data_IF_310438139984
#
_entry.id   IF_310438139984
#
_cell.length_a   1.000
_cell.length_b   1.000
_cell.length_c   1.000
_cell.angle_alpha   90.00
_cell.angle_beta   90.00
_cell.angle_gamma   90.00
#
_symmetry.space_group_name_H-M   'P 1'
#
loop_
_entity.id
_entity.type
_entity.pdbx_description
1 polymer ?
#
# COMPACT_ATOMS: atom_id res chain seq x y z
N UNK A 1 3.94 1.68 12.39
CA UNK A 1 4.46 1.68 11.33
C UNK A 1 4.26 0.44 10.72
N UNK A 2 4.69 -0.67 10.99
CA UNK A 2 3.74 -2.38 10.38
C UNK A 2 2.51 -2.12 10.23
N UNK A 3 1.79 -1.77 10.60
CA UNK A 3 0.13 -1.89 10.60
C UNK A 3 -0.04 -1.21 10.01
N UNK A 4 0.22 0.21 9.54
CA UNK A 4 -0.04 0.93 8.36
C UNK A 4 0.79 0.82 6.90
N UNK A 5 1.39 -0.23 6.92
CA UNK A 5 2.05 -0.94 5.22
C UNK A 5 1.20 -2.25 5.08
N UNK A 6 0.77 -2.68 6.25
CA UNK A 6 -0.54 -3.91 6.35
C UNK A 6 -2.03 -3.15 6.03
N UNK A 7 -2.08 -2.08 5.66
CA UNK A 7 -3.48 -1.67 5.79
C UNK A 7 -4.06 -2.01 4.44
N UNK A 8 -5.46 -2.28 4.72
CA UNK A 8 -6.49 -2.90 3.68
C UNK A 8 -6.57 -1.00 2.69
N UNK A 9 -6.85 -0.07 3.44
CA UNK A 9 -7.23 1.11 2.54
C UNK A 9 -5.66 1.81 1.99
N UNK A 10 -6.38 2.63 1.11
CA UNK A 10 -5.35 3.85 0.10
C UNK A 10 -4.99 4.31 1.56
N UNK A 11 -3.50 3.92 1.19
CA UNK A 11 -2.31 5.20 2.05
C UNK A 11 -1.00 5.25 1.83
N UNK A 12 -0.98 4.83 0.42
CA UNK A 12 0.25 5.88 -0.43
C UNK A 12 0.47 7.51 -0.66
N UNK A 13 -0.60 7.92 -0.36
CA UNK A 13 -0.75 9.46 -0.32
C UNK A 13 -0.07 10.24 0.92
N UNK A 14 -0.34 9.47 1.92
CA UNK A 14 0.46 9.71 3.53
C UNK A 14 1.94 9.05 3.60
N UNK A 15 1.68 8.13 2.70
CA UNK A 15 3.17 7.13 3.51
C UNK A 15 4.11 7.63 3.86
N UNK A 16 4.46 8.57 2.50
CA UNK A 16 5.99 9.56 2.57
C UNK A 16 5.96 10.38 4.06
N UNK A 17 5.10 10.94 4.44
CA UNK A 17 4.99 11.75 5.49
C UNK A 17 5.05 11.11 7.11
N UNK A 18 4.48 9.89 6.56
CA UNK A 18 4.43 9.01 7.84
C UNK A 18 5.98 8.34 8.12
N UNK A 19 6.53 7.73 6.97
CA UNK A 19 8.34 7.49 6.76
C UNK A 19 9.01 8.51 7.27
N UNK A 20 8.90 9.52 6.97
CA UNK A 20 9.69 10.76 7.49
C UNK A 20 9.41 10.98 9.28
N UNK A 21 8.41 11.01 9.92
CA UNK A 21 7.85 11.27 10.62
C UNK A 21 8.09 10.11 11.99
N UNK A 22 8.39 8.67 11.78
CA UNK A 22 8.99 7.81 11.73
C UNK A 22 10.53 7.82 12.44
N UNK A 23 11.12 7.72 10.71
CA UNK A 23 12.24 8.20 11.40
C UNK A 23 13.25 9.75 11.92
N UNK A 24 11.95 10.09 11.43
CA UNK A 24 12.61 11.53 12.54
C UNK A 24 12.53 10.98 14.24
N UNK A 25 11.45 10.07 14.74
CA UNK A 25 11.38 10.20 15.82
C UNK A 25 12.09 9.48 16.37
N UNK A 26 12.53 7.95 15.67
CA UNK A 26 13.83 7.13 15.95
C UNK A 26 14.96 7.87 16.12
N UNK A 27 15.17 8.37 15.28
CA UNK A 27 16.55 9.68 14.86
C UNK A 27 16.54 10.63 16.55
N UNK A 28 15.55 11.03 17.15
CA UNK A 28 15.46 11.84 17.79
C UNK A 28 15.72 10.95 19.47
N UNK A 29 15.57 9.97 19.39
CA UNK A 29 16.06 9.47 20.32
C UNK A 29 17.70 8.80 20.78
N UNK A 30 18.55 9.28 19.70
CA UNK A 30 19.82 9.07 19.65
C UNK A 30 20.70 9.77 19.07
N UNK A 31 20.01 11.40 18.36
CA UNK A 31 20.58 11.71 17.65
C UNK A 31 20.01 13.54 17.95
N UNK A 32 20.89 14.39 17.61
CA UNK A 32 20.71 16.05 17.79
C UNK A 32 20.17 16.61 16.20
N UNK A 33 20.74 16.29 15.41
CA UNK A 33 20.24 17.29 13.99
C UNK A 33 19.22 16.62 13.36
N UNK A 34 18.67 17.59 12.27
CA UNK A 34 17.72 17.96 11.17
C UNK A 34 17.78 16.58 10.02
N UNK A 35 16.87 15.94 9.49
CA UNK A 35 17.15 15.24 8.60
C UNK A 35 17.96 15.40 7.71
N UNK A 36 17.89 16.00 6.52
CA UNK A 36 18.52 16.39 5.44
C UNK A 36 20.05 16.36 5.68
N UNK A 37 20.74 16.41 7.04
CA UNK A 37 21.84 16.21 7.36
C UNK A 37 22.44 15.23 7.75
N UNK A 38 21.56 14.18 8.32
CA UNK A 38 22.06 13.04 9.49
C UNK A 38 23.05 12.35 8.55
N UNK A 39 23.77 11.44 8.70
CA UNK A 39 24.71 10.35 8.16
C UNK A 39 24.36 8.94 9.77
N UNK A 40 23.62 8.68 9.75
CA UNK A 40 23.81 7.43 10.93
C UNK A 40 24.85 6.82 11.19
N UNK A 41 26.29 7.20 10.35
CA UNK A 41 27.22 6.68 10.41
C UNK A 41 28.08 7.42 10.91
N UNK A 42 27.72 8.63 10.95
CA UNK A 42 28.43 9.59 12.22
C UNK A 42 28.16 9.94 13.41
N UNK A 43 29.35 8.61 14.29
CA UNK A 43 28.95 8.85 15.47
C UNK A 43 29.34 10.17 16.53
N UNK A 44 29.88 11.64 15.58
CA UNK A 44 29.90 12.95 16.31
C UNK A 44 28.53 13.73 16.50
N UNK A 45 27.24 13.05 15.58
CA UNK A 45 25.98 13.36 15.52
C UNK A 45 25.29 12.83 16.52
N UNK A 46 25.75 11.99 17.54
CA UNK A 46 25.17 10.62 18.61
C UNK A 46 24.92 11.52 19.72
N UNK A 47 24.35 11.71 20.26
CA UNK A 47 23.76 12.02 22.46
C UNK A 47 24.62 11.71 22.72
N UNK A 48 25.36 11.70 23.66
CA UNK A 48 26.44 11.06 24.56
C UNK A 48 25.40 10.06 25.63
N UNK A 49 25.99 8.49 25.70
CA UNK A 49 25.29 7.19 26.13
C UNK A 49 24.15 7.71 27.25
N UNK A 50 24.64 8.99 27.92
CA UNK A 50 23.77 9.33 29.27
C UNK A 50 22.53 10.29 28.79
N UNK A 51 22.09 10.43 28.06
CA UNK A 51 20.66 11.28 27.19
C UNK A 51 19.96 10.42 26.64
N UNK A 52 20.23 10.05 26.10
CA UNK A 52 19.28 8.82 25.14
C UNK A 52 17.98 8.49 25.79
N UNK A 53 16.80 8.90 25.28
CA UNK A 53 15.17 9.19 25.42
C UNK A 53 15.35 7.68 25.72
N UNK A 54 14.86 6.93 26.54
CA UNK A 54 14.34 5.27 26.94
C UNK A 54 13.21 5.31 27.00
N UNK A 55 12.05 6.35 26.81
CA UNK A 55 10.82 6.23 27.38
C UNK A 55 10.32 6.32 28.91
N UNK A 56 9.17 7.06 29.11
CA UNK A 56 9.11 6.96 30.54
C UNK A 56 8.71 6.04 31.86
N UNK A 57 8.56 4.85 31.11
CA UNK A 57 8.17 3.62 31.63
C UNK A 57 9.50 2.97 32.14
N UNK A 58 10.64 2.64 31.00
CA UNK A 58 11.99 2.41 31.56
C UNK A 58 12.91 3.29 32.32
N UNK A 59 12.68 4.68 32.24
CA UNK A 59 13.23 5.26 33.12
C UNK A 59 12.98 5.63 34.83
N UNK A 60 11.58 5.06 34.53
CA UNK A 60 10.81 4.96 36.28
C UNK A 60 11.46 3.53 36.81
N UNK A 61 11.82 2.66 35.90
CA UNK A 61 12.13 1.37 36.18
C UNK A 61 13.92 1.40 36.56
N UNK A 62 14.22 2.09 36.05
CA UNK A 62 15.99 2.43 36.11
C UNK A 62 16.11 3.17 37.45
N UNK A 63 15.35 3.98 37.58
CA UNK A 63 15.43 4.61 39.23
C UNK A 63 15.42 3.79 40.69
N UNK A 64 14.80 2.77 40.19
CA UNK A 64 14.87 1.05 41.64
C UNK A 64 16.24 1.21 42.01
N UNK A 65 16.70 1.70 43.17
CA UNK A 65 17.70 1.42 43.79
C UNK A 65 18.84 0.12 43.90
N UNK A 66 17.72 -1.42 43.85
CA UNK A 66 18.70 -2.29 43.07
C UNK A 66 19.35 -2.52 41.60
N UNK A 67 18.36 -1.79 40.79
CA UNK A 67 18.64 -1.56 39.23
C UNK A 67 19.69 -0.31 39.36
N UNK A 68 19.64 0.88 40.03
CA UNK A 68 20.23 2.55 39.60
C UNK A 68 22.16 1.96 40.26
N UNK A 69 22.53 1.05 40.84
CA UNK A 69 23.44 0.60 41.63
C UNK A 69 24.15 -0.24 40.64
N UNK A 70 23.54 -0.64 39.58
CA UNK A 70 24.64 -1.87 38.39
C UNK A 70 24.89 -0.89 37.14
N UNK A 71 25.35 0.46 37.30
CA UNK A 71 26.18 1.17 36.27
C UNK A 71 26.44 0.67 35.13
N UNK A 72 27.34 -0.33 35.37
CA UNK A 72 28.11 -1.10 33.90
C UNK A 72 26.40 -2.08 33.45
N UNK A 73 25.30 -2.73 34.03
CA UNK A 73 24.48 -3.20 33.19
C UNK A 73 24.18 -2.02 32.35
N UNK A 74 23.98 -0.89 33.07
CA UNK A 74 22.57 0.18 32.48
C UNK A 74 23.18 0.88 30.99
N UNK A 75 24.63 1.01 31.52
CA UNK A 75 25.65 0.80 30.43
C UNK A 75 25.66 0.01 28.93
N UNK A 76 25.59 -0.84 29.36
CA UNK A 76 25.56 -2.19 28.46
C UNK A 76 24.29 -1.94 27.76
N UNK A 77 23.14 -1.90 28.13
CA UNK A 77 21.48 -2.06 28.25
C UNK A 77 21.07 -0.35 26.99
N UNK A 78 21.63 0.66 27.50
CA UNK A 78 21.64 1.49 26.84
C UNK A 78 22.48 1.58 25.32
N UNK A 79 23.51 1.07 25.60
CA UNK A 79 24.71 1.19 24.04
C UNK A 79 23.52 -0.20 23.21
N UNK A 80 23.12 -1.33 23.49
CA UNK A 80 22.37 -2.23 23.02
C UNK A 80 20.94 -1.70 22.67
N UNK A 81 20.26 -1.13 23.30
CA UNK A 81 19.02 0.22 22.98
C UNK A 81 19.71 0.86 21.47
N UNK A 82 20.98 1.56 21.53
CA UNK A 82 21.08 2.45 20.37
C UNK A 82 20.89 1.91 19.68
N UNK A 83 22.16 0.78 19.17
CA UNK A 83 22.35 -0.11 18.44
C UNK A 83 20.99 -0.94 17.95
N UNK A 84 20.10 -1.07 18.50
CA UNK A 84 18.98 -1.67 18.14
C UNK A 84 18.09 -0.11 17.22
N UNK A 85 18.09 0.87 17.60
CA UNK A 85 17.24 2.05 17.24
C UNK A 85 18.35 2.52 15.75
N UNK A 86 19.58 2.47 16.05
CA UNK A 86 20.47 2.85 14.70
C UNK A 86 20.61 1.88 13.81
N UNK A 87 20.55 0.55 14.31
CA UNK A 87 20.11 -0.82 12.95
C UNK A 87 18.71 -0.54 12.66
N UNK A 88 17.45 -0.10 13.23
CA UNK A 88 16.09 0.18 12.60
C UNK A 88 16.23 1.34 11.81
N UNK A 89 16.80 2.59 11.62
CA UNK A 89 17.02 3.03 10.82
C UNK A 89 18.09 2.75 9.75
N UNK A 90 19.07 2.23 9.39
CA UNK A 90 19.73 1.94 8.51
C UNK A 90 18.54 1.06 7.47
N UNK A 91 18.23 -0.12 8.46
CA UNK A 91 17.38 -1.19 7.73
C UNK A 91 15.95 -0.14 7.11
N UNK A 92 15.36 0.47 7.70
CA UNK A 92 14.31 1.83 7.00
C UNK A 92 14.78 2.65 5.76
N UNK A 93 16.34 3.06 5.84
CA UNK A 93 16.37 3.44 4.66
C UNK A 93 17.38 2.92 3.69
N UNK A 94 17.30 1.22 4.13
CA UNK A 94 17.93 0.47 3.11
C UNK A 94 16.06 -0.13 2.20
N UNK A 95 15.18 -0.11 2.65
CA UNK A 95 14.03 -0.21 2.29
C UNK A 95 13.08 0.46 1.48
N UNK A 96 13.14 1.65 2.79
CA UNK A 96 12.30 2.66 1.29
C UNK A 96 13.05 4.32 1.36
N UNK A 97 13.08 4.59 0.12
CA UNK A 97 13.91 5.83 -0.90
C UNK A 97 13.00 6.72 -0.35
N UNK A 98 13.99 7.79 0.72
CA UNK A 98 13.64 8.70 1.26
C UNK A 98 13.97 9.85 0.22
N UNK A 99 14.86 9.49 -0.79
CA UNK A 99 15.26 10.31 -2.19
C UNK A 99 14.22 10.14 -3.73
N UNK A 100 13.06 9.62 -3.73
CA UNK A 100 12.28 9.75 -4.11
C UNK A 100 11.41 10.68 -4.56
N UNK A 101 11.24 11.19 -5.38
CA UNK A 101 10.23 12.26 -5.96
C UNK A 101 9.33 12.62 -6.38
N UNK A 102 8.58 11.14 -6.33
CA UNK A 102 7.16 10.93 -6.69
C UNK A 102 6.32 10.77 -5.26
N UNK A 103 6.76 10.05 -4.51
CA UNK A 103 5.72 9.55 -3.30
C UNK A 103 5.41 11.03 -2.22
N UNK A 104 6.70 12.13 -2.31
CA UNK A 104 6.00 13.29 -1.61
C UNK A 104 4.85 14.01 -2.32
N UNK A 105 5.32 13.58 -3.46
CA UNK A 105 4.02 14.64 -4.40
C UNK A 105 2.82 14.06 -4.34
N UNK A 106 2.48 12.60 -4.01
CA UNK A 106 1.06 11.86 -3.69
C UNK A 106 0.30 12.52 -2.86
N UNK A 107 0.59 12.86 -1.98
CA UNK A 107 0.13 13.96 -1.05
C UNK A 107 -0.63 14.84 -1.68
N UNK A 108 -0.64 15.79 -2.25
CA UNK A 108 -1.43 16.40 -3.02
C UNK A 108 -2.66 15.76 -3.76
N UNK A 109 -3.12 14.33 -3.63
CA UNK A 109 -3.93 14.02 -4.05
C UNK A 109 -4.99 13.51 -2.80
N UNK A 110 -4.79 13.72 -1.68
CA UNK A 110 -5.24 13.93 -0.53
C UNK A 110 -6.78 14.64 -0.64
N UNK A 111 -7.91 14.71 0.48
CA UNK A 111 -9.18 15.34 -0.15
C UNK A 111 -8.60 16.58 0.44
N UNK A 112 -8.09 16.64 2.02
CA UNK A 112 -7.85 17.63 2.64
C UNK A 112 -7.06 18.65 1.85
N UNK A 113 -6.16 18.70 0.94
CA UNK A 113 -4.85 19.38 0.18
C UNK A 113 -5.70 19.37 -1.17
N UNK A 114 -6.15 18.46 -1.73
CA UNK A 114 -6.28 18.95 -2.91
C UNK A 114 -7.62 19.53 -3.42
N UNK A 115 -8.42 19.72 -2.11
CA UNK A 115 -9.88 20.38 -2.51
C UNK A 115 -9.72 21.61 -0.97
N UNK A 116 -8.46 22.09 -0.67
CA UNK A 116 -7.90 23.39 -0.13
C UNK A 116 -7.01 24.52 -0.69
N UNK A 117 -7.82 25.36 -0.86
CA UNK A 117 -7.24 26.50 -1.86
C UNK A 117 -6.05 27.32 -1.09
N UNK A 118 -5.90 27.09 0.13
CA UNK A 118 -4.88 27.36 1.36
C UNK A 118 -3.64 26.49 1.36
N UNK A 119 -3.84 24.75 1.01
CA UNK A 119 -2.94 24.13 0.15
C UNK A 119 -2.38 24.00 -0.44
N UNK A 120 -2.97 24.71 -1.88
CA UNK A 120 -2.37 25.10 -3.34
C UNK A 120 -1.03 25.56 -3.35
N UNK A 121 -0.75 26.45 -2.46
CA UNK A 121 0.15 27.12 -2.39
C UNK A 121 1.39 26.38 -2.02
N UNK A 122 1.33 25.53 -0.95
CA UNK A 122 1.87 24.52 -0.60
C UNK A 122 2.97 23.84 -1.41
N UNK A 123 2.08 23.29 -2.11
CA UNK A 123 2.18 22.13 -3.32
C UNK A 123 2.51 22.57 -4.73
N UNK A 124 3.51 21.34 -5.37
CA UNK A 124 4.00 22.05 -6.46
C UNK A 124 2.15 21.74 -7.39
N UNK A 125 2.30 22.43 -8.74
CA UNK A 125 1.21 22.03 -9.96
C UNK A 125 1.39 20.31 -9.67
N UNK A 126 0.70 20.08 -10.58
CA UNK A 126 0.17 18.58 -10.59
C UNK A 126 0.92 18.13 -11.92
N UNK A 127 1.13 18.99 -12.53
CA UNK A 127 2.52 18.35 -13.65
C UNK A 127 3.74 18.08 -13.31
N UNK A 128 4.05 18.25 -12.24
CA UNK A 128 5.38 17.52 -11.52
C UNK A 128 5.24 16.23 -10.79
N UNK A 129 3.91 15.90 -10.73
CA UNK A 129 3.36 14.29 -10.55
C UNK A 129 3.44 13.77 -11.54
N UNK A 130 2.33 14.32 -12.95
CA UNK A 130 2.07 13.34 -13.93
C UNK A 130 3.40 13.11 -15.05
N UNK A 131 4.26 14.31 -15.23
CA UNK A 131 5.03 13.78 -16.04
C UNK A 131 6.08 13.19 -15.59
N UNK A 132 6.12 12.71 -13.96
CA UNK A 132 7.17 11.77 -14.07
C UNK A 132 6.40 10.17 -13.87
N UNK A 133 4.36 9.90 -14.08
CA UNK A 133 3.71 9.07 -14.37
C UNK A 133 3.48 9.07 -15.96
N UNK A 134 4.35 8.60 -16.57
CA UNK A 134 3.99 8.47 -18.30
C UNK A 134 2.95 7.50 -18.25
N UNK A 135 3.22 6.11 -17.57
CA UNK A 135 2.40 4.87 -17.60
C UNK A 135 1.00 5.75 -17.81
N UNK A 136 0.67 6.71 -16.79
CA UNK A 136 -0.97 6.68 -16.29
C UNK A 136 -1.21 7.63 -17.58
N UNK A 137 -0.50 9.12 -17.63
CA UNK A 137 -0.87 9.74 -18.62
C UNK A 137 0.23 10.21 -19.48
N UNK A 138 -0.45 9.94 -20.24
CA UNK A 138 1.05 11.06 -21.79
C UNK A 138 0.51 11.67 -22.45
N UNK A 139 1.42 12.64 -23.16
CA UNK A 139 0.56 13.44 -23.74
C UNK A 139 0.69 14.89 -23.17
N UNK A 140 0.86 16.14 -23.68
CA UNK A 140 0.92 17.61 -23.18
C UNK A 140 -0.14 17.88 -23.19
N UNK A 141 -1.33 17.76 -24.14
CA UNK A 141 -2.58 18.03 -24.25
C UNK A 141 -3.35 17.44 -22.97
N UNK A 142 -3.24 15.97 -22.27
CA UNK A 142 -3.28 15.78 -21.28
C UNK A 142 -3.74 15.93 -19.92
N UNK A 143 -1.84 16.65 -19.63
CA UNK A 143 -1.56 17.03 -18.90
C UNK A 143 -2.05 18.26 -18.34
N UNK A 144 -2.29 18.86 -19.70
CA UNK A 144 -2.93 20.70 -19.77
C UNK A 144 -4.62 20.34 -18.96
N UNK A 145 -5.41 19.37 -19.44
CA UNK A 145 -6.36 18.79 -18.74
C UNK A 145 -6.47 18.69 -17.72
N UNK A 146 -5.65 18.21 -17.26
CA UNK A 146 -5.54 17.33 -15.56
C UNK A 146 -4.96 19.07 -14.44
N UNK A 147 -3.78 19.56 -15.20
CA UNK A 147 -3.70 21.10 -14.89
C UNK A 147 -5.19 22.04 -14.24
N UNK A 148 -5.88 22.33 -15.82
CA UNK A 148 -6.54 23.07 -15.69
C UNK A 148 -8.05 22.51 -14.56
N UNK A 149 -8.59 20.96 -14.21
CA UNK A 149 -9.18 20.63 -13.91
C UNK A 149 -8.59 20.79 -12.17
N UNK A 150 -8.13 20.45 -11.53
CA UNK A 150 -7.27 20.97 -10.31
C UNK A 150 -7.10 22.12 -10.02
N UNK A 151 -6.78 23.47 -11.12
CA UNK A 151 -7.00 24.75 -10.57
C UNK A 151 -8.50 25.33 -10.37
N UNK A 152 -9.49 24.40 -11.12
CA UNK A 152 -10.63 24.83 -11.22
C UNK A 152 -11.60 24.01 -10.24
N UNK A 153 -10.84 22.90 -9.60
CA UNK A 153 -11.99 22.21 -8.41
C UNK A 153 -12.39 22.77 -7.36
N UNK A 154 -10.86 23.84 -6.69
CA UNK A 154 -10.76 24.52 -5.63
C UNK A 154 -12.06 25.82 -5.87
N UNK A 155 -12.21 26.07 -6.91
CA UNK A 155 -13.56 27.12 -7.38
C UNK A 155 -14.84 27.01 -7.36
N UNK A 156 -15.36 25.88 -7.51
CA UNK A 156 -16.46 25.46 -7.46
C UNK A 156 -17.25 25.07 -6.20
N UNK A 157 -17.81 24.90 -5.96
CA UNK A 157 -18.72 24.75 -4.42
C UNK A 157 -19.08 23.06 -4.82
N UNK A 158 -18.20 22.23 -4.10
CA UNK A 158 -18.40 20.96 -4.11
C UNK A 158 -19.87 20.21 -3.24
N UNK A 159 -20.34 19.32 -3.36
CA UNK A 159 -21.49 18.60 -2.35
C UNK A 159 -21.11 18.17 -1.10
N UNK A 160 -21.54 18.63 -0.14
CA UNK A 160 -21.20 18.29 1.47
C UNK A 160 -20.23 16.67 1.77
N UNK A 161 -21.31 16.10 0.85
CA UNK A 161 -20.42 14.44 0.97
C UNK A 161 -18.87 14.31 1.04
N UNK A 162 -19.23 15.32 -0.70
CA UNK A 162 -16.95 14.84 -0.98
C UNK A 162 -16.17 16.23 0.18
N UNK A 163 -17.00 16.89 0.45
CA UNK A 163 -16.14 17.62 1.88
C UNK A 163 -16.04 17.61 3.05
N UNK A 164 -16.76 16.36 3.35
CA UNK A 164 -16.29 15.47 4.70
C UNK A 164 -15.71 14.06 4.41
N UNK A 165 -15.38 13.74 3.66
CA UNK A 165 -14.79 13.04 3.09
C UNK A 165 -13.30 12.60 3.12
N UNK A 166 -12.63 11.90 4.38
CA UNK A 166 -11.37 11.63 4.68
C UNK A 166 -10.73 10.54 3.41
N UNK A 167 -11.32 9.50 3.17
CA UNK A 167 -10.86 8.54 2.49
C UNK A 167 -10.52 8.93 1.43
N UNK A 168 -9.40 8.43 0.62
CA UNK A 168 -9.15 9.34 -0.72
C UNK A 168 -9.28 8.76 -2.09
N UNK A 169 -9.80 7.81 -2.08
CA UNK A 169 -10.37 6.81 -2.90
C UNK A 169 -11.56 6.75 -3.02
N UNK A 170 -12.28 6.79 -1.92
CA UNK A 170 -13.83 6.87 -1.77
C UNK A 170 -14.27 8.72 -2.19
N UNK A 171 -13.46 9.99 -1.66
CA UNK A 171 -13.77 11.16 -2.17
C UNK A 171 -13.72 11.36 -4.15
N UNK A 172 -12.23 10.56 -4.25
CA UNK A 172 -12.10 10.87 -5.85
C UNK A 172 -13.26 10.41 -7.11
N UNK A 173 -13.79 8.70 -6.57
CA UNK A 173 -14.88 8.30 -6.93
C UNK A 173 -15.81 8.78 -6.85
N UNK A 174 -16.42 9.96 -5.68
CA UNK A 174 -17.39 10.77 -5.77
C UNK A 174 -17.31 12.23 -6.77
N UNK A 175 -16.13 12.34 -6.81
CA UNK A 175 -16.02 13.31 -7.91
C UNK A 175 -15.73 12.85 -9.43
N UNK A 176 -15.45 11.64 -8.88
CA UNK A 176 -15.62 11.25 -11.00
C UNK A 176 -16.92 10.84 -10.91
N UNK A 177 -18.27 10.94 -10.19
CA UNK A 177 -19.26 10.31 -10.22
C UNK A 177 -20.46 12.14 -10.16
N UNK A 178 -19.95 12.59 -10.48
CA UNK A 178 -20.44 14.15 -10.29
C UNK A 178 -20.91 14.34 -11.32
N UNK A 179 -22.67 14.06 -12.09
CA UNK A 179 -22.77 14.27 -12.92
C UNK A 179 -22.74 15.77 -14.15
N UNK A 180 -21.60 16.42 -13.87
CA UNK A 180 -21.47 17.47 -14.61
C UNK A 180 -19.94 17.20 -15.14
N UNK A 181 -19.66 15.84 -15.29
CA UNK A 181 -18.19 15.28 -15.98
C UNK A 181 -17.22 16.54 -15.95
N UNK A 182 -16.79 17.46 -15.33
CA UNK A 182 -15.88 18.72 -15.09
C UNK A 182 -14.17 18.18 -14.85
N UNK A 183 -14.68 17.17 -13.74
CA UNK A 183 -13.11 16.41 -13.11
C UNK A 183 -12.98 15.25 -13.72
N UNK A 184 -13.89 14.44 -14.37
CA UNK A 184 -13.37 13.30 -14.58
C UNK A 184 -12.01 12.33 -14.78
N UNK A 185 -11.15 13.03 -15.59
CA UNK A 185 -9.72 13.28 -16.15
C UNK A 185 -8.74 13.16 -14.67
N UNK A 186 -8.76 14.28 -13.78
CA UNK A 186 -8.43 14.28 -12.58
C UNK A 186 -8.74 13.06 -11.67
N UNK A 187 -9.93 13.37 -11.56
CA UNK A 187 -10.22 11.96 -10.72
C UNK A 187 -10.15 10.51 -11.28
N UNK A 188 -9.80 9.79 -12.44
CA UNK A 188 -9.41 9.13 -12.98
C UNK A 188 -7.77 8.58 -12.90
N UNK A 189 -6.91 9.99 -12.87
CA UNK A 189 -5.45 10.35 -12.62
C UNK A 189 -5.69 9.56 -11.15
N UNK A 190 -6.21 10.71 -10.30
CA UNK A 190 -6.13 10.18 -8.83
C UNK A 190 -6.24 9.12 -8.84
N UNK A 191 -7.22 8.05 -9.07
CA UNK A 191 -7.78 6.47 -8.40
C UNK A 191 -6.65 5.86 -9.21
N UNK A 192 -5.90 6.14 -10.41
CA UNK A 192 -4.64 5.48 -11.22
C UNK A 192 -3.45 5.59 -9.88
N UNK A 193 -3.20 6.76 -9.74
CA UNK A 193 -2.09 6.91 -8.43
C UNK A 193 -1.98 6.60 -7.47
N UNK A 194 -3.37 6.14 -6.97
CA UNK A 194 -3.99 5.98 -5.00
C UNK A 194 -4.54 4.18 -5.65
N UNK A 195 -4.19 3.50 -6.66
CA UNK A 195 -4.43 2.54 -6.69
C UNK A 195 -2.56 1.75 -7.03
N UNK A 196 -1.79 2.48 -7.32
CA UNK A 196 -0.21 2.04 -7.01
C UNK A 196 0.12 0.82 -5.88
N UNK A 197 0.10 0.02 -5.65
CA UNK A 197 0.92 -0.65 -4.31
C UNK A 197 1.24 -0.04 -3.57
N UNK A 198 1.76 0.34 -2.41
CA UNK A 198 2.38 0.82 -1.14
C UNK A 198 2.96 -0.08 -0.77
N UNK A 199 2.79 -1.69 -0.92
CA UNK A 199 3.66 -2.41 0.25
C UNK A 199 3.54 -3.64 -0.47
N UNK A 200 4.05 -4.83 -0.23
CA UNK A 200 4.09 -6.01 -0.64
C UNK A 200 3.18 -6.86 0.26
N UNK A 201 2.82 -6.74 1.31
CA UNK A 201 2.23 -7.25 2.54
C UNK A 201 0.89 -7.45 2.24
N UNK A 202 0.15 -7.41 1.12
CA UNK A 202 -0.99 -8.08 0.57
C UNK A 202 -0.56 -9.93 -0.71
N UNK A 203 0.71 -9.10 -1.11
CA UNK A 203 1.03 -10.18 -1.70
C UNK A 203 1.51 -11.22 -0.60
N UNK A 204 2.28 -10.93 0.38
CA UNK A 204 2.93 -11.56 1.15
C UNK A 204 1.64 -12.44 1.74
N UNK A 205 0.13 -12.04 2.05
CA UNK A 205 -0.55 -12.96 2.68
C UNK A 205 -1.10 -13.81 1.85
N UNK A 206 -1.54 -13.70 0.30
CA UNK A 206 -1.82 -14.45 -0.44
C UNK A 206 -0.78 -15.11 -0.47
N UNK A 207 0.53 -15.22 -0.32
CA UNK A 207 1.30 -16.42 -0.39
C UNK A 207 1.23 -17.09 0.65
N UNK A 208 1.10 -16.85 2.43
CA UNK A 208 0.69 -17.07 3.05
C UNK A 208 -0.15 -18.32 2.69
N UNK A 209 -1.28 -17.69 2.71
CA UNK A 209 -2.65 -18.43 2.32
C UNK A 209 -2.58 -19.65 0.80
N UNK A 210 -1.25 -19.56 0.09
CA UNK A 210 -1.16 -20.41 -0.82
C UNK A 210 -0.07 -21.34 -0.60
N UNK A 211 0.95 -21.31 0.81
CA UNK A 211 1.45 -22.08 1.18
C UNK A 211 0.56 -23.17 2.30
N UNK A 212 -0.58 -22.48 3.08
CA UNK A 212 -1.50 -23.40 3.33
C UNK A 212 -2.09 -24.36 2.67
N UNK A 213 -2.25 -24.07 1.54
CA UNK A 213 -2.99 -24.36 0.72
C UNK A 213 -2.28 -25.97 0.35
N UNK A 214 -0.99 -25.57 -0.02
CA UNK A 214 -0.18 -26.35 -0.54
C UNK A 214 0.86 -26.69 0.52
N UNK A 215 0.22 -27.51 1.65
CA UNK A 215 0.86 -27.65 2.47
C UNK A 215 2.19 -28.99 1.55
N UNK A 216 3.11 -29.53 2.25
CA UNK A 216 3.95 -30.34 1.95
C UNK A 216 3.29 -32.18 2.03
N UNK A 217 2.02 -32.31 2.85
CA UNK A 217 0.85 -33.61 2.42
C UNK A 217 0.26 -33.13 1.40
N UNK A 218 -0.10 -31.76 0.92
CA UNK A 218 -1.13 -32.34 -0.10
C UNK A 218 -0.20 -32.44 -1.66
N UNK A 219 -0.85 -33.44 -2.16
CA UNK A 219 -0.39 -33.51 -3.19
C UNK A 219 -0.53 -31.99 -4.47
N UNK A 220 0.23 -32.16 -5.34
CA UNK A 220 0.30 -31.48 -6.28
C UNK A 220 -0.71 -30.53 -6.39
N UNK A 221 -1.94 -29.65 -6.29
CA UNK A 221 -2.88 -29.04 -6.81
C UNK A 221 -2.28 -28.17 -8.30
N UNK A 222 -2.88 -28.34 -9.36
CA UNK A 222 -2.71 -27.42 -10.50
C UNK A 222 -3.46 -26.28 -10.00
N UNK A 223 -2.65 -25.41 -10.87
CA UNK A 223 -2.22 -23.79 -10.38
C UNK A 223 -3.70 -23.29 -10.98
N UNK A 224 -4.75 -23.60 -11.74
CA UNK A 224 -5.95 -23.82 -11.73
C UNK A 224 -6.71 -23.58 -10.44
N UNK A 225 -7.21 -25.23 -9.92
CA UNK A 225 -7.17 -25.05 -8.30
C UNK A 225 -6.66 -24.14 -7.52
N UNK A 226 -5.74 -24.34 -7.33
CA UNK A 226 -5.04 -23.27 -6.71
C UNK A 226 -5.47 -21.97 -6.53
N UNK A 227 -5.44 -21.24 -7.94
CA UNK A 227 -6.50 -20.05 -7.82
C UNK A 227 -7.21 -19.89 -7.36
N UNK A 228 -8.38 -20.73 -8.07
CA UNK A 228 -9.95 -21.02 -7.76
C UNK A 228 -10.21 -21.07 -6.52
N UNK A 229 -9.25 -21.77 -5.79
CA UNK A 229 -9.44 -21.83 -4.24
C UNK A 229 -9.25 -20.39 -3.50
N UNK A 230 -8.53 -19.61 -4.02
CA UNK A 230 -7.61 -18.99 -3.49
C UNK A 230 -8.64 -17.43 -3.19
N UNK A 231 -9.15 -17.61 -4.76
CA UNK A 231 -10.53 -16.74 -5.41
C UNK A 231 -11.62 -16.93 -4.79
N UNK A 232 -12.02 -17.97 -4.26
CA UNK A 232 -13.39 -18.37 -4.02
C UNK A 232 -13.29 -17.70 -2.09
N UNK A 233 -11.75 -18.06 -1.90
CA UNK A 233 -11.91 -17.82 -0.46
C UNK A 233 -12.08 -16.04 -0.20
N UNK A 234 -11.49 -15.52 -1.35
CA UNK A 234 -11.17 -14.12 -0.96
C UNK A 234 -12.88 -13.31 -1.15
N UNK A 235 -13.46 -14.06 -2.66
CA UNK A 235 -14.72 -13.74 -2.72
C UNK A 235 -15.92 -13.70 -1.57
N UNK A 236 -15.83 -15.22 -1.22
CA UNK A 236 -16.63 -15.37 0.62
C UNK A 236 -16.26 -14.38 1.41
N UNK A 237 -15.12 -13.82 1.78
CA UNK A 237 -14.45 -13.41 2.85
C UNK A 237 -15.15 -11.44 2.12
N UNK A 238 -14.89 -11.35 0.89
CA UNK A 238 -15.57 -9.91 0.80
C UNK A 238 -17.04 -9.71 0.89
N UNK A 239 -18.10 -10.58 1.19
CA UNK A 239 -19.09 -11.00 0.96
C UNK A 239 -19.69 -10.94 2.81
N UNK A 240 -18.58 -11.04 3.61
CA UNK A 240 -18.81 -11.55 4.94
C UNK A 240 -19.36 -12.82 5.48
N UNK A 241 -18.76 -13.68 3.97
CA UNK A 241 -19.59 -15.13 4.37
C UNK A 241 -18.34 -15.78 4.46
N UNK A 242 -18.53 -16.87 5.07
CA UNK A 242 -17.73 -18.02 4.72
C UNK A 242 -18.15 -19.71 4.57
N UNK A 243 -17.71 -20.36 5.36
CA UNK A 243 -18.15 -22.42 4.34
C UNK A 243 -19.27 -22.89 4.99
N UNK A 244 -19.60 -22.07 6.31
CA UNK A 244 -20.63 -22.60 6.80
C UNK A 244 -22.05 -21.46 6.20
N UNK A 245 -21.78 -20.59 5.94
CA UNK A 245 -22.81 -19.64 6.04
C UNK A 245 -22.92 -19.47 4.19
N UNK A 246 -22.11 -19.46 3.42
CA UNK A 246 -22.66 -19.85 2.02
C UNK A 246 -23.59 -20.64 1.78
N UNK A 247 -24.26 -20.14 0.57
CA UNK A 247 -25.18 -20.97 0.04
C UNK A 247 -24.86 -20.97 -1.51
N UNK A 248 -24.63 -22.13 -1.87
CA UNK A 248 -24.25 -22.26 -3.44
C UNK A 248 -25.72 -21.80 -4.37
N UNK A 249 -25.54 -20.86 -5.33
CA UNK A 249 -27.06 -20.91 -6.35
C UNK A 249 -27.04 -21.87 -7.01
N UNK A 250 -28.21 -21.85 -7.85
CA UNK A 250 -28.87 -23.00 -8.38
C UNK A 250 -27.39 -22.97 -9.64
N UNK A 251 -27.12 -22.19 -10.33
CA UNK A 251 -26.24 -22.34 -11.44
C UNK A 251 -25.30 -23.18 -10.84
N UNK A 252 -24.33 -22.79 -9.97
CA UNK A 252 -23.64 -23.40 -9.53
C UNK A 252 -23.72 -24.71 -9.08
N UNK A 253 -24.85 -25.33 -8.57
CA UNK A 253 -25.00 -26.91 -8.35
C UNK A 253 -25.28 -27.32 -10.00
N UNK A 254 -25.73 -26.49 -10.85
CA UNK A 254 -25.96 -26.97 -12.15
C UNK A 254 -24.46 -27.16 -12.77
N UNK A 255 -23.67 -26.71 -12.74
CA UNK A 255 -22.08 -26.64 -13.06
C UNK A 255 -21.33 -27.33 -12.63
N UNK A 256 -21.66 -27.68 -11.38
CA UNK A 256 -21.11 -29.18 -10.49
C UNK A 256 -21.21 -30.81 -10.97
N UNK A 257 -22.70 -30.23 -11.48
CA UNK A 257 -22.90 -31.43 -12.36
C UNK A 257 -22.31 -32.36 -13.09
N UNK A 258 -22.60 -34.37 -12.94
CA UNK A 258 -21.91 -35.20 -13.23
C UNK A 258 -21.53 -35.29 -14.95
N UNK A 259 -22.21 -34.50 -15.87
CA UNK A 259 -22.05 -34.16 -17.14
C UNK A 259 -21.15 -32.92 -17.35
N UNK A 260 -21.04 -32.37 -16.36
CA UNK A 260 -19.99 -30.80 -16.79
C UNK A 260 -18.59 -31.84 -16.35
N UNK A 261 -18.83 -32.39 -15.22
CA UNK A 261 -17.86 -32.74 -14.37
C UNK A 261 -16.45 -33.62 -15.33
N UNK A 262 -17.43 -34.63 -15.69
CA UNK A 262 -16.76 -36.00 -16.20
C UNK A 262 -17.96 -36.14 -17.44
N UNK A 263 -17.15 -34.53 -18.52
CA UNK A 263 -17.89 -35.15 -19.98
C UNK A 263 -16.99 -36.27 -20.72
N UNK A 264 -18.52 -37.57 -20.73
CA UNK A 264 -17.64 -38.52 -21.26
C UNK A 264 -16.95 -38.16 -22.59
N UNK A 265 -16.07 -39.29 -22.94
CA UNK A 265 -15.04 -38.98 -23.94
C UNK A 265 -15.24 -39.40 -25.07
N UNK A 266 -16.59 -39.48 -25.61
CA UNK A 266 -17.58 -39.46 -26.61
C UNK A 266 -16.33 -37.95 -27.68
N UNK A 267 -15.68 -38.55 -27.98
CA UNK A 267 -15.21 -37.90 -29.37
C UNK A 267 -15.88 -38.17 -30.33
N UNK A 268 -16.90 -37.62 -30.92
CA UNK A 268 -16.86 -37.45 -32.43
C UNK A 268 -16.32 -36.23 -32.64
N UNK A 269 -15.46 -36.64 -33.28
CA UNK A 269 -14.45 -35.59 -34.07
C UNK A 269 -15.48 -34.77 -34.92
N UNK A 270 -16.41 -33.86 -35.09
CA UNK A 270 -17.25 -32.87 -35.71
C UNK A 270 -18.04 -32.22 -35.46
N UNK A 271 -17.54 -30.91 -34.81
CA UNK A 271 -18.00 -29.83 -34.41
C UNK A 271 -16.99 -28.85 -34.03
N UNK A 272 -15.86 -28.59 -34.28
CA UNK A 272 -14.87 -27.53 -34.44
C UNK A 272 -16.22 -26.19 -34.82
N UNK A 273 -15.95 -25.19 -34.02
CA UNK A 273 -16.58 -23.60 -34.61
C UNK A 273 -18.13 -23.55 -33.86
N UNK A 274 -18.14 -23.55 -32.41
CA UNK A 274 -18.16 -21.67 -31.87
C UNK A 274 -18.60 -21.57 -30.48
N UNK A 275 -18.23 -20.47 -30.13
CA UNK A 275 -18.28 -19.86 -28.78
C UNK A 275 -17.17 -20.91 -27.41
N UNK A 276 -16.16 -20.11 -28.19
CA UNK A 276 -14.86 -20.46 -26.60
C UNK A 276 -14.60 -18.84 -26.28
N UNK A 277 -15.39 -18.37 -25.82
CA UNK A 277 -15.54 -17.00 -24.98
C UNK A 277 -14.12 -17.08 -24.01
N UNK A 278 -12.87 -17.51 -24.08
CA UNK A 278 -12.30 -17.75 -23.30
C UNK A 278 -12.37 -16.30 -22.81
N UNK A 279 -11.93 -15.88 -21.36
CA UNK A 279 -11.38 -14.49 -20.65
C UNK A 279 -10.39 -14.85 -21.26
N UNK A 280 -9.52 -14.09 -21.55
CA UNK A 280 -7.97 -13.97 -22.16
C UNK A 280 -7.58 -13.93 -20.86
N UNK A 281 -7.23 -14.47 -19.79
CA UNK A 281 -6.14 -13.69 -19.01
C UNK A 281 -4.98 -14.07 -19.12
N UNK A 282 -4.31 -13.49 -19.79
CA UNK A 282 -3.10 -13.98 -20.72
C UNK A 282 -2.33 -12.49 -21.13
N UNK A 283 -1.88 -11.77 -20.20
CA UNK A 283 -1.33 -10.07 -19.95
C UNK A 283 -0.48 -10.13 -19.10
N UNK A 284 -0.37 -10.45 -17.68
CA UNK A 284 0.83 -10.37 -16.64
C UNK A 284 1.73 -11.56 -16.54
N UNK A 285 1.78 -12.65 -17.98
CA UNK A 285 2.80 -13.78 -17.14
C UNK A 285 4.32 -13.81 -17.62
N UNK A 286 4.26 -12.28 -18.00
CA UNK A 286 5.99 -12.07 -18.66
C UNK A 286 6.89 -11.34 -18.10
N UNK A 287 6.43 -11.38 -16.47
CA UNK A 287 7.49 -10.47 -15.61
C UNK A 287 8.57 -10.66 -14.75
N UNK A 288 7.83 -12.25 -14.84
CA UNK A 288 8.39 -13.18 -13.70
C UNK A 288 9.38 -13.96 -14.35
N UNK A 289 10.49 -13.90 -15.37
CA UNK A 289 11.65 -14.90 -15.99
C UNK A 289 12.72 -13.78 -15.87
N UNK A 290 13.35 -13.67 -15.24
CA UNK A 290 14.54 -12.86 -15.08
C UNK A 290 15.29 -12.63 -13.72
N UNK A 291 15.40 -13.11 -12.95
CA UNK A 291 16.41 -13.24 -12.10
C UNK A 291 17.25 -14.55 -12.12
N UNK A 292 18.47 -14.76 -12.98
CA UNK A 292 19.98 -15.54 -12.41
C UNK A 292 20.75 -14.83 -12.62
#
# INVERSE_FOLDING_TARGET
MNQYFQSEHVVINTLNEKMELVCTDLLLCYMKTPLHLINPNDENQFLSTSTVYLGVKVLNQIKISAIQQRKDLLKEFSNRFINFIKTSCLQINKRYDFSNTILPLVNMLTPSVALSSKMREKYPPITCLSEQLHRIVNGDSNIQKLDDQRRTIVLVRLPNEIQTEKESDKCWTLIKELGTGKFIDLAEFALAVLSLPHSNASCERVFSKINCIKTKSRNKLITSTVSATVITSECLKKNNLNCICFQPTKLMFDSVSYTSLYPSSVTNKNELNTNKTMININEEEEIFLLED
#
